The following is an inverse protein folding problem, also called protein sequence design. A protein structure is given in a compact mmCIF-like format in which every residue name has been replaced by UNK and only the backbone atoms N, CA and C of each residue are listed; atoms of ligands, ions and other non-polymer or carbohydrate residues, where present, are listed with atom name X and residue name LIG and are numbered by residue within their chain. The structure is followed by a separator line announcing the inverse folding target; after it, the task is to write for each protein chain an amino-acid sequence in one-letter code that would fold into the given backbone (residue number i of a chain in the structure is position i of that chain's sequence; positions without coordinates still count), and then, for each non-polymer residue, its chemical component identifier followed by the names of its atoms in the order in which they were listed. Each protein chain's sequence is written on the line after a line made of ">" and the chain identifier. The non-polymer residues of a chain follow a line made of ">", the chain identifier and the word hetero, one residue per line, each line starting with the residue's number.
data_IF_634256823016
#
_entry.id   IF_634256823016
#
_cell.length_a   1.000
_cell.length_b   1.000
_cell.length_c   1.000
_cell.angle_alpha   90.00
_cell.angle_beta   90.00
_cell.angle_gamma   90.00
#
_symmetry.space_group_name_H-M   'P 1'
#
loop_
_entity.id
_entity.type
_entity.pdbx_description
1 polymer ?
#
# COMPACT_ATOMS: atom_id res chain seq x y z
N UNK A 1 -32.76 1.03 -21.38
CA UNK A 1 -31.62 2.70 -20.89
C UNK A 1 -31.55 2.28 -19.64
N UNK A 2 -31.99 0.96 -18.68
CA UNK A 2 -31.33 0.44 -17.50
C UNK A 2 -30.60 -0.40 -17.88
N UNK A 3 -30.56 -1.64 -18.73
CA UNK A 3 -29.79 -2.62 -19.63
C UNK A 3 -28.27 -1.76 -19.71
N UNK A 4 -28.66 -0.91 -20.77
CA UNK A 4 -27.16 -0.40 -21.26
C UNK A 4 -25.99 0.10 -20.25
N UNK A 5 -27.39 1.01 -18.95
CA UNK A 5 -26.12 1.48 -18.29
C UNK A 5 -25.76 0.14 -17.31
N UNK A 6 -26.75 -0.86 -17.07
CA UNK A 6 -25.81 -2.09 -16.18
C UNK A 6 -24.69 -2.67 -16.74
N UNK A 7 -24.47 -2.40 -18.66
CA UNK A 7 -23.85 -3.50 -19.42
C UNK A 7 -22.54 -2.51 -19.29
N UNK A 8 -23.24 -1.20 -19.32
CA UNK A 8 -21.54 -0.16 -19.08
C UNK A 8 -20.64 -0.03 -17.80
N UNK A 9 -21.68 -0.54 -16.96
CA UNK A 9 -20.77 -0.15 -15.37
C UNK A 9 -19.96 -1.20 -15.36
N UNK A 10 -20.03 -2.63 -15.36
CA UNK A 10 -19.97 -3.82 -15.31
C UNK A 10 -18.61 -4.08 -16.03
N UNK A 11 -18.50 -3.19 -17.10
CA UNK A 11 -17.39 -3.39 -18.05
C UNK A 11 -16.13 -1.83 -18.14
N UNK A 12 -16.48 -1.57 -16.98
CA UNK A 12 -15.64 -0.13 -16.71
C UNK A 12 -14.43 -0.43 -16.56
N UNK A 13 -14.03 -1.70 -15.42
CA UNK A 13 -12.68 -2.31 -15.24
C UNK A 13 -11.76 -2.71 -16.42
N UNK A 14 -12.64 -3.19 -17.07
CA UNK A 14 -11.96 -3.97 -18.33
C UNK A 14 -11.47 -2.49 -19.50
N UNK A 15 -11.54 -0.99 -19.42
CA UNK A 15 -10.93 -0.30 -19.89
C UNK A 15 -9.75 0.80 -19.09
N UNK A 16 -9.73 0.04 -17.94
CA UNK A 16 -8.65 0.98 -17.01
C UNK A 16 -7.43 -0.26 -16.93
N UNK A 17 -6.67 0.50 -17.46
CA UNK A 17 -4.69 0.15 -17.01
C UNK A 17 -4.62 -0.06 -16.07
N UNK A 18 -4.04 -1.16 -15.19
CA UNK A 18 -3.78 -1.12 -13.97
C UNK A 18 -2.25 -0.44 -13.93
N UNK A 19 -1.94 -0.22 -15.13
CA UNK A 19 -0.30 0.86 -15.01
C UNK A 19 -0.39 1.77 -15.71
N UNK A 20 0.07 2.68 -14.54
CA UNK A 20 0.66 4.46 -14.47
C UNK A 20 1.57 4.65 -15.64
N UNK A 21 2.59 3.58 -15.43
CA UNK A 21 4.04 4.15 -16.53
C UNK A 21 4.97 2.66 -16.41
N UNK A 22 5.37 1.82 -17.52
CA UNK A 22 5.68 0.92 -17.22
C UNK A 22 6.92 1.57 -18.45
N UNK A 23 7.81 1.11 -17.55
CA UNK A 23 9.26 1.29 -18.18
C UNK A 23 9.95 0.22 -17.87
N UNK A 24 10.19 -0.77 -19.36
CA UNK A 24 10.84 -2.48 -19.24
C UNK A 24 9.96 -3.24 -18.32
N UNK A 25 10.38 -4.27 -17.63
CA UNK A 25 9.82 -4.74 -16.75
C UNK A 25 9.41 -4.25 -15.36
N UNK A 26 9.98 -2.70 -15.36
CA UNK A 26 9.55 -2.06 -13.82
C UNK A 26 7.98 -1.35 -14.61
N UNK A 27 6.67 -1.94 -13.86
CA UNK A 27 5.20 -1.32 -13.75
C UNK A 27 5.04 -0.65 -12.56
N UNK A 28 5.04 0.68 -12.81
CA UNK A 28 3.86 1.66 -11.80
C UNK A 28 3.14 1.54 -11.50
N UNK A 29 2.00 0.76 -11.04
CA UNK A 29 0.19 0.69 -10.68
C UNK A 29 -0.40 1.56 -10.17
N UNK A 30 -1.19 2.23 -10.36
CA UNK A 30 -2.18 2.80 -9.69
C UNK A 30 -2.25 2.78 -8.56
N UNK A 31 -2.74 1.88 -8.00
CA UNK A 31 -3.05 1.24 -6.57
C UNK A 31 -1.73 1.69 -5.40
N UNK A 32 -0.46 1.70 -5.84
CA UNK A 32 0.92 2.12 -5.69
C UNK A 32 0.88 3.55 -5.40
N UNK A 33 0.37 4.17 -5.89
CA UNK A 33 0.35 5.77 -5.78
C UNK A 33 -0.77 5.80 -4.79
N UNK A 34 -1.98 5.46 -5.14
CA UNK A 34 -2.73 5.40 -4.18
C UNK A 34 -2.58 5.48 -2.52
N UNK A 35 -1.38 4.28 -2.31
CA UNK A 35 -0.88 4.27 -0.91
C UNK A 35 0.42 5.55 -0.79
N UNK A 36 0.89 5.96 -1.34
CA UNK A 36 1.16 7.03 -1.42
C UNK A 36 0.44 8.46 -0.75
N UNK A 37 -0.65 8.33 -1.35
CA UNK A 37 -1.63 9.70 -1.14
C UNK A 37 -2.41 9.30 0.19
N UNK A 38 -2.33 7.97 0.52
CA UNK A 38 -3.14 7.66 1.44
C UNK A 38 -1.95 7.79 2.82
N UNK A 39 -1.08 7.01 2.66
CA UNK A 39 0.37 7.59 3.82
C UNK A 39 0.08 9.22 4.06
N UNK A 40 0.10 10.05 2.60
CA UNK A 40 0.30 11.67 3.00
C UNK A 40 -1.05 12.12 3.47
N UNK A 41 -1.79 11.49 3.27
CA UNK A 41 -3.24 12.36 3.77
C UNK A 41 -3.01 12.16 5.29
N UNK A 42 -3.57 10.85 5.48
CA UNK A 42 -3.05 10.53 7.44
C UNK A 42 -1.79 11.15 8.00
N UNK A 43 -0.56 11.32 7.75
CA UNK A 43 0.49 12.15 8.31
C UNK A 43 0.00 13.81 7.93
N UNK A 44 -0.37 13.91 7.05
CA UNK A 44 -0.98 15.72 6.91
C UNK A 44 -2.47 15.91 8.02
N UNK A 45 -2.94 15.12 8.46
CA UNK A 45 -3.98 15.05 9.36
C UNK A 45 -3.61 15.05 10.42
N UNK A 46 -2.88 13.92 10.84
CA UNK A 46 -1.96 13.61 12.20
C UNK A 46 -1.21 15.09 12.92
N UNK A 47 -0.08 15.61 11.81
CA UNK A 47 0.08 16.77 11.87
C UNK A 47 -0.57 18.01 11.99
N UNK A 48 -1.69 17.94 11.70
CA UNK A 48 -2.65 19.04 11.49
C UNK A 48 -3.61 18.58 13.15
N UNK A 49 -3.94 17.95 13.39
CA UNK A 49 -4.04 17.58 14.87
C UNK A 49 -3.10 17.63 16.10
N UNK A 50 -1.72 17.37 15.89
CA UNK A 50 -0.96 17.43 16.98
C UNK A 50 -0.72 18.94 16.74
N UNK A 51 -1.06 20.00 15.70
CA UNK A 51 -0.73 21.28 16.00
C UNK A 51 -1.74 21.89 16.80
N UNK A 52 -2.74 21.66 16.36
CA UNK A 52 -4.43 21.97 16.92
C UNK A 52 -4.82 21.84 18.00
N UNK A 53 -4.74 20.58 19.06
CA UNK A 53 -5.39 19.94 19.66
C UNK A 53 -3.84 20.33 20.93
N UNK A 54 -3.10 20.50 20.44
CA UNK A 54 -2.02 21.29 21.29
C UNK A 54 -1.09 20.13 22.10
N UNK A 55 -0.90 19.17 21.76
CA UNK A 55 -0.33 18.03 22.09
C UNK A 55 1.64 18.33 22.37
N UNK A 56 1.92 17.60 23.36
CA UNK A 56 3.15 18.33 23.44
C UNK A 56 4.18 16.72 22.51
N UNK A 57 3.98 16.68 21.28
CA UNK A 57 4.74 15.44 20.69
C UNK A 57 5.65 16.84 19.75
N UNK A 58 6.54 16.51 19.41
CA UNK A 58 7.65 17.04 18.73
C UNK A 58 6.79 16.63 17.25
N UNK A 59 7.21 17.23 16.04
CA UNK A 59 7.12 16.97 14.56
C UNK A 59 8.42 15.90 14.50
N UNK A 60 9.08 15.44 15.30
CA UNK A 60 10.25 14.81 14.89
C UNK A 60 9.61 12.95 15.12
N UNK A 61 9.19 13.27 16.27
CA UNK A 61 8.58 11.88 16.85
C UNK A 61 7.60 11.65 16.50
N UNK A 62 6.50 12.06 15.83
CA UNK A 62 5.68 11.71 14.84
C UNK A 62 6.08 11.53 13.30
N UNK A 63 6.76 11.90 12.74
CA UNK A 63 7.86 11.66 11.79
C UNK A 63 8.63 10.00 11.64
N UNK A 64 9.09 10.25 12.89
CA UNK A 64 9.61 8.35 13.04
C UNK A 64 8.75 8.00 13.36
N UNK A 65 7.85 7.91 14.27
CA UNK A 65 7.19 6.54 14.63
C UNK A 65 6.32 6.40 12.67
N UNK A 66 5.77 8.27 12.24
CA UNK A 66 5.29 7.60 11.11
C UNK A 66 6.26 6.30 9.82
N UNK A 67 7.71 6.56 9.87
CA UNK A 67 7.95 5.62 9.46
C UNK A 67 8.07 4.35 9.90
N UNK A 68 8.27 4.77 10.94
CA UNK A 68 8.45 3.04 11.73
C UNK A 68 7.06 1.96 11.47
N UNK A 69 6.05 2.69 11.21
CA UNK A 69 4.78 2.50 11.02
C UNK A 69 4.39 1.70 10.21
N UNK A 70 5.16 2.48 8.70
CA UNK A 70 5.13 2.17 7.44
C UNK A 70 5.92 1.45 6.94
N UNK A 71 6.93 0.90 7.93
CA UNK A 71 8.16 -0.45 7.63
C UNK A 71 7.20 -1.28 8.68
N UNK A 72 6.35 -1.25 9.16
CA UNK A 72 6.03 -2.31 10.38
C UNK A 72 4.72 -2.92 9.52
N UNK A 73 3.91 -2.30 8.07
CA UNK A 73 2.71 -2.50 7.80
C UNK A 73 3.74 -3.20 6.39
N UNK A 74 4.29 -2.66 6.23
CA UNK A 74 5.25 -3.61 4.85
C UNK A 74 6.03 -4.81 5.46
N UNK A 75 6.43 -5.39 6.44
CA UNK A 75 7.33 -6.32 7.07
C UNK A 75 5.65 -6.88 7.43
N UNK A 76 5.27 -6.38 8.55
CA UNK A 76 3.92 -7.57 8.79
C UNK A 76 2.86 -7.93 7.57
N UNK A 77 2.64 -7.27 6.82
CA UNK A 77 1.83 -7.88 5.36
C UNK A 77 2.74 -9.05 4.64
N UNK A 78 4.16 -9.04 5.02
CA UNK A 78 5.09 -10.10 4.04
C UNK A 78 4.88 -11.15 4.91
N UNK A 79 5.23 -11.16 6.39
CA UNK A 79 4.90 -12.47 7.41
C UNK A 79 3.80 -12.58 7.18
N UNK A 80 2.51 -12.08 7.54
CA UNK A 80 1.21 -12.28 7.39
C UNK A 80 1.05 -12.89 6.09
N UNK A 81 1.36 -12.67 5.28
CA UNK A 81 1.07 -13.57 3.53
C UNK A 81 1.99 -14.59 4.10
N UNK A 82 3.01 -14.57 4.00
CA UNK A 82 3.51 -16.25 4.68
C UNK A 82 3.47 -17.17 5.04
N UNK A 83 2.45 -16.70 6.38
CA UNK A 83 2.06 -17.39 7.57
C UNK A 83 0.63 -17.94 7.28
N UNK A 84 0.41 -17.15 6.49
CA UNK A 84 -1.30 -17.26 6.45
C UNK A 84 -1.97 -18.13 4.84
N UNK A 85 -1.06 -17.68 4.10
CA UNK A 85 -0.98 -18.65 2.49
C UNK A 85 -0.48 -18.93 1.71
N UNK A 86 0.99 -19.15 2.65
CA UNK A 86 1.87 -19.79 1.74
C UNK A 86 2.78 -20.41 2.28
N UNK A 87 2.74 -21.30 3.82
CA UNK A 87 3.47 -21.11 4.93
C UNK A 87 4.73 -22.58 4.04
N UNK A 88 4.15 -23.48 3.85
CA UNK A 88 5.07 -24.73 3.45
C UNK A 88 5.55 -24.60 2.26
N UNK A 89 5.76 -23.49 1.58
CA UNK A 89 6.20 -22.82 0.26
C UNK A 89 7.42 -22.39 1.17
N UNK A 90 7.65 -21.34 2.17
CA UNK A 90 8.31 -20.23 2.22
C UNK A 90 9.07 -21.30 3.39
N UNK A 91 8.69 -21.93 4.15
CA UNK A 91 9.52 -23.09 4.96
C UNK A 91 11.04 -23.96 4.64
N UNK A 92 10.76 -24.85 3.15
CA UNK A 92 11.40 -25.06 2.48
C UNK A 92 12.55 -24.08 1.72
N UNK A 93 12.21 -22.72 2.16
CA UNK A 93 12.55 -21.59 0.84
C UNK A 93 12.33 -20.24 1.70
N UNK A 94 13.15 -20.48 2.88
CA UNK A 94 13.57 -18.77 3.88
C UNK A 94 13.77 -17.20 2.99
N UNK A 95 14.63 -17.54 2.04
CA UNK A 95 15.44 -16.56 1.55
C UNK A 95 14.20 -15.43 0.26
N UNK A 96 13.29 -16.05 0.03
CA UNK A 96 12.47 -15.84 -1.39
C UNK A 96 11.36 -14.87 -0.22
N UNK A 97 11.36 -14.95 1.45
CA UNK A 97 10.46 -14.20 1.66
C UNK A 97 11.06 -12.81 1.91
N UNK A 98 12.35 -12.87 1.39
CA UNK A 98 12.52 -11.31 0.97
C UNK A 98 13.16 -11.02 0.53
N UNK A 99 13.46 -11.68 -0.69
CA UNK A 99 13.64 -11.42 -2.25
C UNK A 99 12.65 -12.23 -3.26
N UNK A 100 11.87 -11.89 -4.13
CA UNK A 100 10.92 -12.61 -4.40
C UNK A 100 11.24 -12.41 -6.00
N UNK A 101 12.51 -12.08 -6.02
CA UNK A 101 12.86 -12.19 -7.61
C UNK A 101 13.91 -13.83 -7.93
N UNK A 102 13.43 -14.80 -7.62
CA UNK A 102 14.16 -15.95 -7.51
C UNK A 102 14.11 -17.12 -9.28
#
# INVERSE_FOLDING_TARGET
>A
MLDKFISFWNHIPEHINPNLIEIGQFQLRYYGLMYIVAFTVVYLLVMYRVKNEKYEYSKDIVQNYFIWAILGVMIGGRIGYVIFYNFNYYVSRPWEIILPFS
#
